data_IF_424416026404
#
_entry.id   IF_424416026404
#
_cell.length_a   1.000
_cell.length_b   1.000
_cell.length_c   1.000
_cell.angle_alpha   90.00
_cell.angle_beta   90.00
_cell.angle_gamma   90.00
#
_symmetry.space_group_name_H-M   'P 1'
#
loop_
_entity.id
_entity.type
_entity.pdbx_description
1 polymer ?
#
# COMPACT_ATOMS: atom_id res chain seq x y z
N UNK A 1 -1.80 -27.04 10.02
CA UNK A 1 -1.83 -27.18 11.01
C UNK A 1 -2.80 -26.64 11.45
N UNK A 2 -3.90 -27.32 12.46
CA UNK A 2 -4.74 -27.17 13.54
C UNK A 2 -4.05 -25.94 14.44
N UNK A 3 -5.04 -25.10 14.66
CA UNK A 3 -4.70 -23.72 15.96
C UNK A 3 -4.88 -24.69 17.48
N UNK A 4 -3.98 -24.80 17.99
CA UNK A 4 -3.80 -25.16 19.16
C UNK A 4 -4.47 -24.56 20.60
N UNK A 5 -4.56 -23.11 19.99
CA UNK A 5 -5.17 -22.67 21.45
C UNK A 5 -6.94 -22.72 21.64
N UNK A 6 -7.36 -23.76 21.62
CA UNK A 6 -8.59 -23.78 22.36
C UNK A 6 -8.79 -24.00 23.57
N UNK A 7 -9.28 -23.15 24.57
CA UNK A 7 -9.62 -23.43 25.87
C UNK A 7 -10.95 -24.53 25.37
N UNK A 8 -10.89 -25.68 26.36
CA UNK A 8 -11.64 -26.57 25.59
C UNK A 8 -13.34 -26.05 26.14
N UNK A 9 -13.98 -26.44 25.03
CA UNK A 9 -15.31 -25.77 25.14
C UNK A 9 -16.03 -26.88 26.11
N UNK A 10 -17.01 -26.76 27.12
CA UNK A 10 -17.57 -27.59 28.24
C UNK A 10 -18.59 -28.76 27.56
N UNK A 11 -18.50 -28.69 26.01
CA UNK A 11 -19.11 -29.81 25.59
C UNK A 11 -18.32 -30.80 24.39
N UNK A 12 -17.20 -30.52 24.70
CA UNK A 12 -16.11 -31.38 23.88
C UNK A 12 -16.04 -32.75 24.56
N UNK A 13 -16.35 -33.75 24.53
CA UNK A 13 -16.26 -35.04 24.59
C UNK A 13 -14.77 -35.44 24.23
N UNK A 14 -14.44 -36.08 24.84
CA UNK A 14 -12.87 -36.69 25.03
C UNK A 14 -12.39 -37.77 23.99
N UNK A 15 -13.43 -38.18 22.85
CA UNK A 15 -13.24 -39.43 22.11
C UNK A 15 -13.48 -39.07 20.53
N UNK A 16 -13.67 -37.95 19.92
CA UNK A 16 -13.47 -37.52 18.41
C UNK A 16 -12.74 -36.17 18.20
N UNK A 17 -11.64 -35.74 18.61
CA UNK A 17 -11.02 -34.43 18.14
C UNK A 17 -10.48 -34.57 16.79
N UNK A 18 -11.06 -35.03 15.95
CA UNK A 18 -10.40 -34.44 14.61
C UNK A 18 -10.18 -32.87 14.29
N UNK A 19 -9.02 -32.16 14.05
CA UNK A 19 -9.35 -31.19 14.47
C UNK A 19 -9.93 -30.20 13.30
N UNK A 20 -11.16 -29.46 13.41
CA UNK A 20 -12.38 -28.69 12.33
C UNK A 20 -11.05 -27.89 11.84
N UNK A 21 -11.24 -28.36 10.96
CA UNK A 21 -10.22 -27.22 9.67
C UNK A 21 -11.12 -26.05 9.33
N UNK A 22 -11.01 -25.28 10.44
CA UNK A 22 -10.95 -23.88 10.77
C UNK A 22 -10.20 -22.96 10.06
N UNK A 23 -10.74 -21.59 9.40
CA UNK A 23 -9.60 -20.62 8.96
C UNK A 23 -9.10 -20.60 10.04
N UNK A 24 -7.24 -20.44 10.01
CA UNK A 24 -7.17 -19.89 11.22
C UNK A 24 -5.94 -19.26 10.56
N UNK A 25 -5.89 -17.57 11.59
CA UNK A 25 -5.40 -16.34 10.64
C UNK A 25 -4.22 -16.20 11.35
N UNK A 26 -2.94 -15.55 11.13
CA UNK A 26 -2.06 -15.18 12.22
C UNK A 26 -2.00 -13.46 12.20
N UNK A 27 -2.42 -12.65 12.84
CA UNK A 27 -2.25 -11.31 13.32
C UNK A 27 -1.42 -11.05 14.49
N UNK A 28 -0.27 -10.61 14.11
CA UNK A 28 0.07 -9.70 15.40
C UNK A 28 -1.60 -8.52 16.25
N UNK A 29 -1.21 -8.13 17.15
CA UNK A 29 -2.36 -7.50 17.34
C UNK A 29 -2.36 -5.99 17.08
N UNK A 30 -2.47 -5.74 16.05
CA UNK A 30 -1.88 -4.65 14.90
C UNK A 30 -3.63 -4.89 14.29
N UNK A 31 -4.67 -3.80 15.06
CA UNK A 31 -6.23 -3.51 14.28
C UNK A 31 -6.03 -3.34 12.84
N UNK A 32 -5.49 -2.85 11.87
CA UNK A 32 -6.33 -2.92 10.81
C UNK A 32 -5.87 -4.00 9.85
N UNK A 33 -5.26 -4.94 9.96
CA UNK A 33 -5.10 -5.94 9.25
C UNK A 33 -5.75 -7.10 9.46
N UNK A 34 -6.43 -7.27 10.85
CA UNK A 34 -7.38 -7.82 11.24
C UNK A 34 -8.79 -7.87 10.71
N UNK A 35 -9.38 -6.47 10.70
CA UNK A 35 -10.40 -5.86 10.10
C UNK A 35 -10.26 -6.07 8.42
N UNK A 36 -9.29 -6.31 7.98
CA UNK A 36 -9.52 -6.45 6.94
C UNK A 36 -9.73 -8.06 6.36
N UNK A 37 -9.06 -8.93 7.24
CA UNK A 37 -9.72 -10.07 6.45
C UNK A 37 -10.86 -10.50 7.49
N UNK A 38 -11.06 -10.38 8.85
CA UNK A 38 -12.60 -10.64 9.22
C UNK A 38 -13.80 -10.54 8.53
N UNK A 39 -13.78 -9.08 8.02
CA UNK A 39 -15.13 -8.84 7.75
C UNK A 39 -15.24 -9.39 6.43
N UNK A 40 -13.98 -9.50 5.33
CA UNK A 40 -14.77 -10.24 4.05
C UNK A 40 -15.03 -11.97 4.18
N UNK A 41 -14.30 -12.22 5.45
CA UNK A 41 -14.44 -13.86 5.68
C UNK A 41 -16.33 -13.80 6.24
N UNK A 42 -16.76 -13.06 7.43
CA UNK A 42 -18.19 -13.15 7.51
C UNK A 42 -18.77 -12.41 6.40
N UNK A 43 -18.46 -11.63 6.02
CA UNK A 43 -19.42 -11.39 4.55
C UNK A 43 -20.30 -12.36 4.09
N UNK A 44 -19.68 -13.37 3.51
CA UNK A 44 -20.28 -14.42 2.44
C UNK A 44 -20.64 -15.55 3.13
N UNK A 45 -19.97 -15.71 4.67
CA UNK A 45 -20.26 -16.87 5.55
C UNK A 45 -19.86 -16.23 7.04
N UNK A 46 -21.44 -15.20 7.68
CA UNK A 46 -21.33 -15.01 9.17
C UNK A 46 -21.21 -16.42 10.53
N UNK A 47 -21.27 -17.42 10.07
CA UNK A 47 -21.43 -18.49 11.09
C UNK A 47 -19.65 -19.34 11.04
N UNK A 48 -18.97 -18.69 10.06
CA UNK A 48 -17.44 -18.88 10.12
C UNK A 48 -16.94 -18.52 11.19
N UNK A 49 -16.31 -19.47 11.98
CA UNK A 49 -15.41 -19.34 13.39
C UNK A 49 -13.95 -18.63 12.53
N UNK A 50 -13.72 -17.67 13.48
CA UNK A 50 -11.73 -17.06 13.23
C UNK A 50 -11.63 -17.46 14.10
N UNK A 51 -10.27 -18.21 14.49
CA UNK A 51 -9.21 -18.19 15.52
C UNK A 51 -8.20 -17.29 15.47
N UNK A 52 -8.13 -16.51 16.28
CA UNK A 52 -7.24 -15.38 15.95
C UNK A 52 -5.95 -15.67 17.20
N UNK A 53 -4.78 -16.53 17.28
CA UNK A 53 -4.09 -16.90 17.85
C UNK A 53 -3.40 -15.56 19.20
N UNK A 54 -3.07 -14.64 18.04
CA UNK A 54 -2.38 -13.64 19.21
C UNK A 54 -3.52 -12.77 19.67
N UNK A 55 -4.70 -12.84 19.92
CA UNK A 55 -6.07 -12.50 21.29
C UNK A 55 -6.49 -13.37 21.91
N UNK A 56 -6.48 -14.49 21.44
CA UNK A 56 -6.71 -15.42 22.15
C UNK A 56 -5.43 -16.35 23.13
N UNK A 57 -4.29 -16.65 22.60
CA UNK A 57 -3.70 -17.18 23.26
C UNK A 57 -2.43 -16.23 23.91
N UNK A 58 -1.79 -16.36 24.89
CA UNK A 58 -0.55 -16.10 25.87
C UNK A 58 0.78 -15.84 25.01
N UNK A 59 0.20 -15.26 24.02
CA UNK A 59 1.63 -14.60 23.32
C UNK A 59 2.40 -13.34 23.84
N UNK A 60 3.14 -13.65 24.24
CA UNK A 60 3.44 -12.24 24.87
C UNK A 60 4.85 -11.43 24.16
N UNK A 61 5.05 -11.75 23.08
CA UNK A 61 5.72 -11.81 21.96
C UNK A 61 6.39 -12.30 20.63
N UNK A 62 8.12 -11.97 20.57
CA UNK A 62 8.40 -12.49 19.44
C UNK A 62 9.14 -13.87 20.03
N UNK A 63 10.19 -13.39 21.09
CA UNK A 63 10.95 -14.11 21.85
C UNK A 63 10.21 -15.65 22.51
N UNK A 64 9.15 -15.08 23.32
CA UNK A 64 8.02 -16.39 23.43
C UNK A 64 7.79 -17.32 22.42
N UNK A 65 7.32 -16.82 21.60
CA UNK A 65 7.09 -17.94 20.04
C UNK A 65 8.69 -18.53 19.85
N UNK A 66 9.46 -18.03 19.94
CA UNK A 66 10.95 -18.44 19.48
C UNK A 66 11.06 -19.62 20.37
N UNK A 67 10.99 -19.22 21.50
CA UNK A 67 11.41 -20.41 22.55
C UNK A 67 10.12 -21.44 22.33
N UNK A 68 8.66 -21.07 22.37
CA UNK A 68 7.49 -22.38 21.78
C UNK A 68 8.45 -22.86 20.77
N UNK A 69 8.89 -22.33 19.41
CA UNK A 69 9.07 -23.38 18.53
C UNK A 69 10.14 -24.24 19.06
N UNK A 70 11.05 -23.63 19.88
CA UNK A 70 12.42 -24.89 20.58
C UNK A 70 11.67 -25.61 21.06
N UNK A 71 11.10 -25.36 22.22
CA UNK A 71 10.53 -26.84 23.14
C UNK A 71 9.72 -27.49 22.21
N UNK A 72 8.55 -27.45 21.27
CA UNK A 72 8.23 -28.24 20.51
C UNK A 72 8.90 -28.60 18.73
N UNK A 73 10.14 -28.57 18.95
CA UNK A 73 11.06 -28.84 17.54
C UNK A 73 10.89 -28.17 16.77
N UNK A 74 10.22 -27.15 16.87
CA UNK A 74 9.48 -26.44 15.05
C UNK A 74 10.54 -25.60 14.54
N UNK A 75 11.50 -26.31 13.47
CA UNK A 75 12.60 -25.60 12.54
C UNK A 75 12.17 -24.10 12.77
N UNK A 76 13.15 -22.99 12.58
CA UNK A 76 12.68 -21.51 13.00
C UNK A 76 14.59 -21.54 12.40
N UNK A 77 14.18 -20.83 11.20
CA UNK A 77 15.35 -19.80 11.09
C UNK A 77 16.35 -19.15 11.75
N UNK A 78 17.38 -19.04 11.55
CA UNK A 78 18.32 -18.62 13.38
C UNK A 78 18.70 -17.01 12.75
N UNK A 79 18.58 -16.89 11.46
CA UNK A 79 19.07 -15.35 11.19
C UNK A 79 18.44 -14.50 11.51
N UNK A 80 18.68 -13.45 13.08
CA UNK A 80 18.41 -12.33 12.69
C UNK A 80 19.02 -11.30 11.78
N UNK A 81 18.27 -11.00 10.73
CA UNK A 81 18.84 -10.84 8.94
C UNK A 81 18.34 -9.47 9.51
N UNK A 82 16.65 -9.42 9.51
CA UNK A 82 16.42 -7.77 9.84
C UNK A 82 15.57 -7.51 11.40
N UNK A 83 15.85 -6.76 11.41
CA UNK A 83 15.22 -6.26 12.98
C UNK A 83 13.74 -5.50 12.29
N UNK A 84 13.16 -4.87 11.04
CA UNK A 84 12.63 -4.68 10.66
C UNK A 84 11.47 -6.19 10.82
N UNK A 85 9.93 -5.34 11.11
CA UNK A 85 8.77 -6.09 10.32
C UNK A 85 8.21 -5.71 9.13
N UNK A 86 8.59 -6.34 8.08
CA UNK A 86 7.97 -5.88 6.35
C UNK A 86 7.05 -6.89 6.22
N UNK A 87 6.25 -6.08 5.00
CA UNK A 87 5.23 -6.63 4.09
C UNK A 87 5.71 -6.64 3.08
N UNK A 88 5.63 -7.52 1.71
CA UNK A 88 6.19 -7.48 0.76
C UNK A 88 5.07 -7.79 -0.49
N UNK A 89 4.49 -7.54 -1.10
CA UNK A 89 3.54 -7.51 -2.28
C UNK A 89 4.54 -7.58 -3.60
N UNK A 90 3.73 -7.46 -4.39
CA UNK A 90 3.91 -6.55 -5.90
C UNK A 90 4.14 -5.22 -6.36
N UNK A 91 2.95 -4.58 -5.41
CA UNK A 91 2.70 -3.04 -5.47
C UNK A 91 3.70 -2.26 -4.36
N UNK A 92 3.88 -2.31 -3.22
CA UNK A 92 4.83 -2.06 -2.26
C UNK A 92 5.73 -2.96 -1.18
N UNK A 93 6.29 -2.47 -0.70
CA UNK A 93 7.14 -2.74 0.53
C UNK A 93 7.15 -1.82 1.74
N UNK A 94 6.49 -2.90 2.96
CA UNK A 94 6.36 -1.99 4.30
C UNK A 94 7.46 -2.18 4.94
N UNK A 95 7.98 -1.28 5.81
CA UNK A 95 8.23 -1.66 7.17
C UNK A 95 8.08 -1.00 8.12
N UNK A 96 8.00 -1.93 9.78
CA UNK A 96 7.71 -0.96 11.30
C UNK A 96 8.37 -1.69 11.97
N UNK A 97 8.76 -0.97 13.49
CA UNK A 97 8.89 -1.48 14.31
C UNK A 97 10.75 -1.23 14.42
N UNK A 98 11.07 -1.66 16.00
CA UNK A 98 12.12 -1.40 16.46
C UNK A 98 12.34 -0.20 16.29
N UNK A 99 13.24 0.86 15.92
CA UNK A 99 14.64 2.23 15.55
C UNK A 99 12.71 3.52 15.35
N UNK A 100 12.16 2.77 14.23
CA UNK A 100 11.34 3.47 13.66
C UNK A 100 9.97 4.04 14.73
N UNK A 101 10.09 3.25 15.63
CA UNK A 101 8.99 3.91 16.65
C UNK A 101 9.46 4.73 17.20
N UNK A 102 10.67 5.50 17.18
CA UNK A 102 10.73 7.12 18.06
C UNK A 102 10.91 7.38 16.61
N UNK A 103 10.29 8.87 16.86
CA UNK A 103 10.23 9.64 15.33
C UNK A 103 11.64 10.44 15.06
N UNK A 104 12.48 10.55 16.25
CA UNK A 104 13.51 11.20 15.96
C UNK A 104 14.56 10.47 15.14
N UNK A 105 14.23 9.24 14.86
CA UNK A 105 15.03 7.90 14.52
C UNK A 105 15.18 8.35 12.83
N UNK A 106 15.79 8.43 12.11
CA UNK A 106 15.98 8.62 10.78
C UNK A 106 16.07 7.42 10.41
N UNK A 107 15.06 6.12 9.10
CA UNK A 107 15.16 5.43 8.53
C UNK A 107 16.58 5.11 8.01
N UNK A 108 17.27 3.75 8.49
CA UNK A 108 18.56 3.61 7.84
C UNK A 108 18.59 2.87 6.66
N UNK A 109 19.16 2.98 5.86
CA UNK A 109 20.02 2.85 4.31
C UNK A 109 19.18 1.43 3.66
N UNK A 110 20.01 0.54 5.11
CA UNK A 110 19.86 -0.84 4.60
C UNK A 110 18.15 -1.50 4.96
N UNK A 111 17.17 -0.62 4.51
CA UNK A 111 15.82 -0.25 4.68
C UNK A 111 15.23 -0.42 3.28
N UNK A 112 15.56 0.01 2.54
CA UNK A 112 15.55 0.52 1.25
C UNK A 112 15.93 -1.01 0.07
N UNK A 113 14.78 -1.83 0.13
CA UNK A 113 15.08 -2.94 -0.42
C UNK A 113 15.04 -3.09 -1.84
N UNK A 114 14.19 -2.12 -2.46
CA UNK A 114 13.92 -1.74 -3.73
C UNK A 114 14.36 -0.41 -4.58
N UNK A 115 14.65 0.34 -3.88
CA UNK A 115 14.83 2.12 -4.39
C UNK A 115 16.25 2.33 -3.68
N UNK A 116 16.91 2.47 -4.81
CA UNK A 116 18.45 3.59 -4.50
C UNK A 116 18.08 4.49 -3.42
N UNK A 117 18.69 4.83 -2.24
CA UNK A 117 18.97 5.74 -1.73
C UNK A 117 18.64 7.18 -2.46
N UNK A 118 17.94 7.97 -2.39
CA UNK A 118 17.91 9.31 -3.56
C UNK A 118 19.27 9.73 -4.17
N UNK A 119 20.02 10.32 -2.60
CA UNK A 119 21.57 10.56 -2.95
C UNK A 119 22.33 9.87 -3.91
N UNK A 120 21.90 8.71 -4.10
CA UNK A 120 22.93 7.76 -5.13
C UNK A 120 21.97 7.14 -6.22
N UNK A 121 20.61 8.10 -6.12
CA UNK A 121 19.90 7.78 -7.94
C UNK A 121 20.84 8.69 -8.90
N UNK A 122 20.35 8.85 -10.04
CA UNK A 122 20.68 9.16 -10.93
C UNK A 122 20.78 10.67 -11.23
N UNK A 123 21.80 11.27 -11.54
CA UNK A 123 21.51 12.93 -11.48
C UNK A 123 20.89 12.99 -13.23
N UNK A 124 20.73 12.23 -14.36
CA UNK A 124 20.13 12.38 -15.58
C UNK A 124 18.51 11.41 -15.16
N UNK A 125 17.75 12.83 -15.68
CA UNK A 125 16.10 12.20 -15.79
C UNK A 125 15.88 11.04 -16.65
N UNK A 126 15.16 10.01 -16.70
CA UNK A 126 14.63 9.08 -17.68
C UNK A 126 13.02 9.28 -18.12
N UNK A 127 13.05 9.78 -19.37
CA UNK A 127 11.60 9.81 -19.90
C UNK A 127 10.86 8.40 -20.15
N UNK A 128 9.72 8.50 -19.40
CA UNK A 128 8.97 6.91 -20.18
C UNK A 128 7.38 7.39 -20.24
N UNK A 129 6.94 6.85 -21.58
CA UNK A 129 5.69 7.40 -21.50
C UNK A 129 5.01 6.07 -21.16
N UNK A 130 3.63 6.14 -20.74
CA UNK A 130 2.94 5.17 -20.07
C UNK A 130 1.20 5.22 -20.46
N UNK A 131 1.14 4.26 -21.44
CA UNK A 131 -0.16 3.79 -22.26
C UNK A 131 -1.27 3.43 -21.17
N UNK A 132 -2.10 4.63 -21.61
CA UNK A 132 -3.65 4.05 -20.47
C UNK A 132 -4.47 3.91 -21.40
N UNK A 133 -5.40 2.74 -21.10
CA UNK A 133 -6.81 1.94 -22.43
C UNK A 133 -7.56 2.14 -21.03
N UNK A 134 -8.81 2.87 -21.18
CA UNK A 134 -10.09 2.90 -20.25
C UNK A 134 -9.79 3.57 -18.80
N UNK A 135 -8.86 3.57 -18.71
CA UNK A 135 -8.64 4.17 -16.99
C UNK A 135 -7.50 3.16 -16.45
N UNK A 136 -6.89 1.82 -17.14
CA UNK A 136 -5.68 1.12 -17.01
C UNK A 136 -4.92 1.21 -17.21
N UNK A 137 -3.57 1.34 -17.23
CA UNK A 137 -2.26 1.50 -17.58
C UNK A 137 -1.95 0.22 -18.61
N UNK A 138 -1.84 0.02 -19.40
CA UNK A 138 -1.48 -1.08 -20.46
C UNK A 138 -0.05 -1.65 -21.23
N UNK A 139 0.89 -0.05 -20.82
CA UNK A 139 1.96 -0.10 -21.80
C UNK A 139 2.88 0.76 -20.90
N UNK A 140 4.60 0.23 -21.40
CA UNK A 140 5.66 1.60 -20.69
C UNK A 140 6.02 1.63 -22.28
N UNK A 141 6.51 3.27 -22.24
CA UNK A 141 7.41 2.91 -23.73
C UNK A 141 7.01 2.79 -25.05
N UNK A 142 6.03 2.38 -25.08
CA UNK A 142 5.05 1.75 -26.30
C UNK A 142 4.91 0.21 -26.24
N UNK A 143 5.43 -0.34 -25.25
CA UNK A 143 5.15 -1.78 -25.09
C UNK A 143 4.32 -2.28 -24.07
N UNK A 144 3.40 -2.47 -24.98
CA UNK A 144 2.59 -3.69 -23.98
C UNK A 144 2.79 -4.48 -22.93
N UNK A 145 2.11 -4.29 -22.06
CA UNK A 145 2.73 -6.01 -20.71
C UNK A 145 1.43 -6.20 -19.84
N UNK A 146 1.46 -6.90 -19.59
CA UNK A 146 0.48 -7.72 -18.49
C UNK A 146 0.69 -7.24 -17.13
N UNK A 147 -0.68 -6.62 -16.53
CA UNK A 147 -0.63 -5.63 -15.37
C UNK A 147 0.74 -6.32 -14.34
N UNK A 148 0.60 -7.67 -14.63
CA UNK A 148 2.02 -7.67 -13.20
C UNK A 148 3.22 -7.48 -14.04
N UNK A 149 3.28 -7.87 -15.51
CA UNK A 149 4.82 -6.63 -16.02
C UNK A 149 5.26 -5.94 -15.94
N UNK A 150 4.20 -4.76 -16.21
CA UNK A 150 4.03 -3.25 -15.43
C UNK A 150 4.56 -2.95 -14.41
N UNK A 151 3.86 -3.60 -13.49
CA UNK A 151 4.64 -2.86 -12.13
C UNK A 151 5.81 -3.81 -12.17
N UNK A 152 6.37 -4.56 -12.71
CA UNK A 152 7.76 -5.22 -11.93
C UNK A 152 8.65 -3.88 -12.92
N UNK A 153 8.10 -3.64 -14.65
CA UNK A 153 9.19 -2.77 -14.91
C UNK A 153 9.32 -1.55 -14.67
N UNK A 154 8.00 -0.94 -14.13
CA UNK A 154 7.73 0.66 -13.41
C UNK A 154 8.84 0.41 -11.86
N UNK A 155 8.70 -0.32 -10.98
CA UNK A 155 9.67 -0.95 -9.82
C UNK A 155 10.74 -0.69 -10.43
N UNK A 156 11.15 -1.45 -11.35
CA UNK A 156 12.77 -1.36 -11.67
C UNK A 156 13.13 0.17 -12.00
N UNK A 157 12.45 0.78 -12.86
CA UNK A 157 12.70 2.10 -13.42
C UNK A 157 12.62 2.49 -12.30
N UNK A 158 11.61 3.04 -11.40
CA UNK A 158 11.03 4.01 -10.22
C UNK A 158 12.48 3.63 -9.28
N UNK A 159 12.95 2.09 -8.66
CA UNK A 159 13.76 1.49 -8.12
C UNK A 159 15.39 2.46 -8.33
N UNK A 160 15.30 2.56 -9.85
CA UNK A 160 17.09 2.90 -10.10
C UNK A 160 17.15 4.50 -9.68
N UNK A 161 15.89 5.46 -9.50
CA UNK A 161 15.71 6.96 -9.10
C UNK A 161 15.41 7.36 -7.98
N UNK A 162 15.32 6.14 -7.24
CA UNK A 162 14.99 6.48 -5.83
C UNK A 162 13.53 6.75 -5.74
N UNK A 163 13.06 6.56 -6.28
CA UNK A 163 11.56 7.20 -6.55
C UNK A 163 10.12 6.05 -5.88
N UNK A 164 9.16 6.58 -5.10
CA UNK A 164 8.49 5.69 -4.59
C UNK A 164 8.82 6.03 -2.77
N UNK A 165 9.49 6.55 -1.92
CA UNK A 165 9.89 6.56 -0.60
C UNK A 165 9.39 7.44 -0.38
N UNK A 166 8.33 6.71 1.35
CA UNK A 166 7.39 7.18 1.89
C UNK A 166 7.85 6.93 3.66
N UNK A 167 8.01 7.81 4.29
CA UNK A 167 8.16 7.90 5.61
C UNK A 167 6.69 8.34 6.16
N UNK A 168 5.59 7.82 7.10
CA UNK A 168 4.54 8.64 7.20
C UNK A 168 4.60 7.77 8.65
N UNK A 169 3.58 8.88 9.99
CA UNK A 169 3.22 8.57 10.21
C UNK A 169 1.11 8.41 10.41
N UNK A 170 1.01 6.96 10.46
CA UNK A 170 -0.15 6.65 10.15
C UNK A 170 -0.97 6.49 11.47
N UNK A 171 -2.42 7.11 11.76
CA UNK A 171 -3.43 6.81 12.68
C UNK A 171 -4.50 5.62 12.04
N UNK A 172 -3.95 4.46 12.93
CA UNK A 172 -4.43 2.82 12.97
C UNK A 172 -6.17 2.63 12.54
N UNK A 173 -6.78 3.46 13.00
CA UNK A 173 -8.61 3.36 12.80
C UNK A 173 -8.97 4.42 12.17
N UNK A 174 -8.34 6.05 12.00
CA UNK A 174 -9.29 6.91 11.22
C UNK A 174 -7.88 8.26 10.87
N UNK A 175 -7.79 8.74 9.89
CA UNK A 175 -6.89 9.27 8.80
C UNK A 175 -6.53 10.68 9.65
N UNK A 176 -5.34 11.50 9.33
CA UNK A 176 -4.04 11.20 8.66
C UNK A 176 -3.28 12.75 9.50
N UNK A 177 -1.79 12.21 9.65
CA UNK A 177 -0.93 13.64 9.37
C UNK A 177 0.31 13.11 9.10
N UNK A 178 0.60 13.94 8.12
CA UNK A 178 1.92 13.89 7.03
C UNK A 178 3.42 14.79 7.64
N UNK A 179 4.34 14.06 7.52
CA UNK A 179 5.68 14.84 8.22
C UNK A 179 7.05 14.03 7.28
N UNK A 180 7.38 15.16 6.94
CA UNK A 180 8.48 15.36 6.32
C UNK A 180 8.90 14.28 5.09
N UNK A 181 9.39 14.09 3.80
CA UNK A 181 9.24 13.18 2.75
C UNK A 181 10.77 13.71 1.72
N UNK A 182 11.72 12.74 1.70
CA UNK A 182 12.59 12.75 0.77
C UNK A 182 11.98 12.13 -0.30
N UNK A 183 12.37 13.42 -1.22
CA UNK A 183 11.59 12.69 -2.46
C UNK A 183 12.90 12.68 -3.71
N UNK A 184 12.95 11.72 -4.25
CA UNK A 184 13.12 12.05 -5.72
C UNK A 184 11.73 11.86 -6.57
N UNK A 185 11.53 12.66 -7.61
CA UNK A 185 10.38 13.35 -7.80
C UNK A 185 9.76 12.64 -9.38
N UNK A 186 8.47 12.34 -9.75
CA UNK A 186 8.36 12.23 -10.73
C UNK A 186 6.99 13.36 -11.51
N UNK A 187 7.62 14.05 -12.37
CA UNK A 187 7.45 14.77 -12.66
C UNK A 187 6.59 14.73 -14.40
N UNK A 188 5.10 15.06 -14.48
CA UNK A 188 5.05 14.81 -15.81
C UNK A 188 4.83 16.06 -16.97
N UNK A 189 5.66 15.71 -17.54
CA UNK A 189 6.92 15.50 -19.16
C UNK A 189 5.50 16.71 -20.12
N UNK A 190 4.67 15.95 -20.14
CA UNK A 190 3.35 16.01 -21.93
C UNK A 190 2.77 14.78 -21.48
N UNK A 191 1.60 15.26 -22.13
CA UNK A 191 0.21 13.82 -22.45
C UNK A 191 -0.15 14.47 -23.60
N UNK A 192 -1.01 13.17 -24.10
CA UNK A 192 -1.78 13.10 -25.52
C UNK A 192 -2.54 12.21 -25.85
N UNK A 193 -3.83 12.72 -26.03
CA UNK A 193 -5.15 11.43 -26.26
C UNK A 193 -5.69 11.91 -27.22
N UNK A 194 -6.27 10.88 -28.32
CA UNK A 194 -7.15 10.72 -29.27
C UNK A 194 -8.75 11.29 -28.34
N UNK A 195 -9.28 11.45 -27.03
CA UNK A 195 -10.11 11.25 -26.45
C UNK A 195 -9.79 12.74 -25.68
N UNK A 196 -8.97 13.63 -26.50
CA UNK A 196 -8.48 15.05 -25.49
C UNK A 196 -9.52 15.82 -25.86
N UNK A 197 -10.29 15.63 -24.57
CA UNK A 197 -11.15 17.43 -24.35
C UNK A 197 -10.59 18.75 -24.51
N UNK A 198 -8.99 18.83 -24.23
CA UNK A 198 -8.24 19.97 -24.31
C UNK A 198 -8.77 20.62 -25.92
N UNK A 199 -8.59 21.90 -25.95
CA UNK A 199 -8.60 22.23 -27.39
C UNK A 199 -7.91 23.29 -27.41
N UNK A 200 -6.85 23.60 -27.90
CA UNK A 200 -5.41 24.05 -28.50
C UNK A 200 -6.35 25.62 -28.92
N UNK A 201 -6.82 25.39 -29.89
CA UNK A 201 -7.92 26.45 -30.53
C UNK A 201 -8.72 27.48 -29.81
N UNK A 202 -8.75 27.13 -28.92
CA UNK A 202 -9.83 27.93 -27.50
C UNK A 202 -8.86 28.59 -26.67
N UNK A 203 -8.00 27.56 -26.24
CA UNK A 203 -7.03 27.93 -25.14
C UNK A 203 -5.74 29.13 -25.79
N UNK A 204 -5.60 28.53 -26.71
CA UNK A 204 -4.53 30.01 -27.36
C UNK A 204 -4.38 31.51 -28.01
N UNK A 205 -3.93 32.20 -27.17
CA UNK A 205 -3.57 33.84 -27.35
C UNK A 205 -3.65 34.29 -28.60
N UNK A 206 -3.24 33.42 -29.46
CA UNK A 206 -2.88 33.93 -31.07
C UNK A 206 -4.06 33.31 -32.12
N UNK A 207 -5.33 32.40 -31.60
CA UNK A 207 -6.31 32.10 -32.41
C UNK A 207 -7.82 32.83 -31.91
N UNK A 208 -7.92 34.20 -32.70
CA UNK A 208 -8.97 35.27 -31.93
C UNK A 208 -10.36 34.89 -32.47
N UNK A 209 -10.77 33.70 -33.12
CA UNK A 209 -12.31 33.87 -33.46
C UNK A 209 -12.74 32.69 -33.34
N UNK A 210 -12.50 31.65 -32.19
CA UNK A 210 -13.40 30.63 -31.44
C UNK A 210 -14.04 31.22 -30.34
N UNK A 211 -13.45 31.68 -29.47
CA UNK A 211 -13.67 32.17 -28.33
C UNK A 211 -14.39 33.76 -28.16
N UNK A 212 -15.54 33.98 -27.93
CA UNK A 212 -15.90 35.17 -27.66
C UNK A 212 -16.03 35.43 -26.09
N UNK A 213 -14.75 36.40 -26.15
CA UNK A 213 -14.31 37.46 -24.79
C UNK A 213 -15.40 37.73 -24.08
N UNK A 214 -16.55 38.67 -24.71
CA UNK A 214 -17.92 39.23 -24.14
C UNK A 214 -18.61 38.12 -23.31
N UNK A 215 -18.97 36.69 -23.87
CA UNK A 215 -19.66 35.53 -22.64
C UNK A 215 -19.10 35.66 -21.35
N UNK A 216 -17.65 35.54 -21.23
CA UNK A 216 -17.13 35.96 -20.20
C UNK A 216 -17.59 36.38 -19.01
N UNK A 217 -17.86 38.30 -19.59
CA UNK A 217 -18.79 38.88 -18.94
C UNK A 217 -20.22 38.58 -18.29
N UNK A 218 -21.05 38.32 -18.83
CA UNK A 218 -21.88 37.55 -18.29
C UNK A 218 -22.36 36.23 -17.68
N UNK A 219 -21.49 35.57 -17.90
CA UNK A 219 -20.65 34.40 -17.05
C UNK A 219 -20.60 34.68 -15.66
N UNK A 220 -19.97 35.71 -15.37
CA UNK A 220 -19.18 36.30 -14.03
C UNK A 220 -20.28 37.08 -13.33
N UNK A 221 -21.11 37.34 -14.14
CA UNK A 221 -22.18 38.63 -13.57
C UNK A 221 -22.92 37.69 -13.07
N UNK A 222 -23.14 36.12 -13.31
CA UNK A 222 -24.48 34.90 -13.60
C UNK A 222 -23.97 34.18 -12.33
N UNK A 223 -22.74 33.64 -12.71
CA UNK A 223 -22.44 32.71 -11.42
C UNK A 223 -22.00 33.56 -9.90
N UNK A 224 -21.45 35.19 -10.02
CA UNK A 224 -21.42 35.62 -8.64
C UNK A 224 -22.80 36.16 -7.90
N UNK A 225 -24.02 35.57 -8.71
CA UNK A 225 -25.16 36.30 -8.07
C UNK A 225 -24.96 35.27 -6.74
N UNK A 226 -25.70 35.71 -5.46
CA UNK A 226 -25.95 35.30 -4.49
C UNK A 226 -26.55 34.27 -4.59
N UNK A 227 -26.19 32.76 -4.15
CA UNK A 227 -27.31 31.91 -4.62
C UNK A 227 -28.19 31.69 -3.48
N UNK A 228 -29.44 32.08 -3.71
CA UNK A 228 -30.79 31.95 -2.64
C UNK A 228 -30.44 30.99 -1.97
N UNK A 229 -29.83 30.74 -0.54
CA UNK A 229 -30.09 29.72 0.42
C UNK A 229 -32.09 30.04 1.35
#
# INVERSE_FOLDING_TARGET
MGCICGKPSATDSPRNSRPRKEPCFRFIRKIPFQVHFELPFFAPNPKLNVVDPWRECDIIGREYAIEYAKKHNVPIPETKKSIYSGDRNLWHLSHEGDILEDLANKPKKDMYMWTVDPEEAKDKPEYIEIGIESGLPDSVNLKELSPASLFVELNKISGKHGIGQIDMVENRLVRWYEDQLKYAELISAGRRSPYSLYRQDISSFESNHIYDQPDATRFIQLYGLPNFQ
#
